data_IF_727082905813
#
_entry.id   IF_727082905813
#
_cell.length_a   1.000
_cell.length_b   1.000
_cell.length_c   1.000
_cell.angle_alpha   90.00
_cell.angle_beta   90.00
_cell.angle_gamma   90.00
#
_symmetry.space_group_name_H-M   'P 1'
#
loop_
_entity.id
_entity.type
_entity.pdbx_description
1 polymer ?
#
# COMPACT_ATOMS: atom_id res chain seq x y z
N UNK A 1 26.42 31.35 12.56
CA UNK A 1 25.26 30.98 12.42
C UNK A 1 24.95 31.22 10.41
N UNK A 2 25.54 31.99 9.76
CA UNK A 2 25.33 32.21 8.06
C UNK A 2 25.69 30.37 7.75
N UNK A 3 26.65 29.47 8.08
CA UNK A 3 27.33 28.50 7.49
C UNK A 3 25.57 27.42 7.96
N UNK A 4 25.34 27.70 9.38
CA UNK A 4 24.57 26.23 9.73
C UNK A 4 23.38 27.12 8.95
N UNK A 5 22.36 28.21 8.58
CA UNK A 5 21.51 28.71 7.95
C UNK A 5 21.65 28.41 6.27
N UNK A 6 22.95 28.50 5.79
CA UNK A 6 23.11 27.82 4.43
C UNK A 6 22.74 26.32 3.73
N UNK A 7 23.34 25.73 5.10
CA UNK A 7 23.35 24.53 5.09
C UNK A 7 21.74 24.07 5.41
N UNK A 8 21.07 24.91 6.55
CA UNK A 8 19.58 24.27 6.32
C UNK A 8 18.71 24.82 5.14
N UNK A 9 18.93 25.73 4.06
CA UNK A 9 18.62 26.00 3.04
C UNK A 9 19.16 24.96 1.96
N UNK A 10 20.15 24.78 1.88
CA UNK A 10 20.52 23.82 0.93
C UNK A 10 19.80 22.23 1.59
N UNK A 11 19.95 21.77 2.46
CA UNK A 11 19.29 20.47 3.26
C UNK A 11 17.67 20.90 2.66
N UNK A 12 17.27 21.71 2.44
CA UNK A 12 15.98 21.78 2.43
C UNK A 12 15.69 21.91 0.94
N UNK A 13 16.48 22.54 -0.03
CA UNK A 13 16.85 22.46 -1.38
C UNK A 13 16.64 21.56 -1.93
N UNK A 14 17.66 20.71 -1.48
CA UNK A 14 17.92 18.92 -2.08
C UNK A 14 16.28 17.95 -1.95
N UNK A 15 15.68 18.15 -0.61
CA UNK A 15 14.84 17.50 -0.40
C UNK A 15 13.38 17.89 -0.85
N UNK A 16 13.48 18.91 -0.99
CA UNK A 16 12.27 19.35 -1.76
C UNK A 16 12.87 19.38 -3.21
N UNK A 17 13.66 19.24 -3.68
CA UNK A 17 14.35 18.97 -5.10
C UNK A 17 13.87 17.69 -5.66
N UNK A 18 14.50 16.63 -4.89
CA UNK A 18 14.03 15.03 -4.45
C UNK A 18 12.50 14.82 -4.81
N UNK A 19 11.66 15.48 -3.96
CA UNK A 19 10.40 15.08 -4.28
C UNK A 19 9.70 15.85 -5.62
N UNK A 20 10.37 16.55 -5.75
CA UNK A 20 9.72 17.47 -7.13
C UNK A 20 10.56 16.40 -8.64
N UNK A 21 11.35 16.16 -8.15
CA UNK A 21 11.42 15.05 -9.26
C UNK A 21 11.22 13.86 -9.23
N UNK A 22 10.60 12.94 -7.79
CA UNK A 22 9.92 12.15 -7.84
C UNK A 22 8.19 12.28 -7.72
N UNK A 23 7.77 12.98 -7.67
CA UNK A 23 6.17 13.75 -7.35
C UNK A 23 5.60 12.95 -8.71
N UNK A 24 6.01 12.94 -9.64
CA UNK A 24 5.31 12.22 -10.78
C UNK A 24 4.68 11.03 -10.59
N UNK A 25 6.15 10.57 -10.41
CA UNK A 25 6.22 8.81 -10.44
C UNK A 25 5.39 8.72 -9.11
N UNK A 26 5.36 9.08 -8.00
CA UNK A 26 4.67 8.90 -6.69
C UNK A 26 3.05 8.69 -7.52
N UNK A 27 2.64 10.14 -8.10
CA UNK A 27 1.03 10.66 -7.86
C UNK A 27 0.77 9.25 -9.12
N UNK A 28 1.63 9.16 -10.30
CA UNK A 28 1.18 7.84 -11.28
C UNK A 28 1.29 6.62 -10.40
N UNK A 29 2.19 6.27 -9.42
CA UNK A 29 2.53 4.82 -8.93
C UNK A 29 1.30 4.41 -7.91
N UNK A 30 0.78 5.49 -7.29
CA UNK A 30 -0.33 5.66 -6.36
C UNK A 30 -1.73 5.67 -7.53
N UNK A 31 -1.45 6.38 -8.46
CA UNK A 31 -3.31 6.06 -9.09
C UNK A 31 -3.03 4.70 -9.57
N UNK A 32 -2.46 4.12 -9.97
CA UNK A 32 -2.08 2.99 -10.98
C UNK A 32 -2.65 2.11 -10.16
N UNK A 33 -1.75 1.53 -8.42
CA UNK A 33 -2.42 0.70 -7.45
C UNK A 33 -3.80 1.02 -7.11
N UNK A 34 -4.30 2.08 -7.30
CA UNK A 34 -6.12 3.00 -6.76
C UNK A 34 -6.75 1.87 -7.74
N UNK A 35 -6.46 1.98 -9.14
CA UNK A 35 -6.96 1.31 -10.20
C UNK A 35 -7.01 -0.50 -9.83
N UNK A 36 -5.76 -0.64 -9.87
CA UNK A 36 -5.70 -2.04 -9.43
C UNK A 36 -6.43 -2.54 -8.43
N UNK A 37 -5.96 -1.97 -7.24
CA UNK A 37 -7.04 -2.49 -6.15
C UNK A 37 -8.38 -2.44 -6.12
N UNK A 38 -9.26 -1.06 -6.76
CA UNK A 38 -10.61 -1.19 -7.04
C UNK A 38 -11.11 -2.50 -8.16
N UNK A 39 -10.27 -2.61 -8.88
CA UNK A 39 -10.50 -3.42 -10.14
C UNK A 39 -10.37 -5.46 -9.64
N UNK A 40 -8.89 -5.46 -8.73
CA UNK A 40 -8.96 -6.74 -8.58
C UNK A 40 -9.30 -7.39 -7.18
N UNK A 41 -10.20 -8.29 -7.43
CA UNK A 41 -11.03 -8.74 -6.02
C UNK A 41 -9.94 -9.48 -5.01
N UNK A 42 -10.26 -8.64 -3.82
CA UNK A 42 -9.22 -9.31 -2.60
C UNK A 42 -9.81 -11.02 -2.72
N UNK A 43 -11.35 -11.11 -2.59
CA UNK A 43 -11.40 -12.26 -2.48
C UNK A 43 -10.84 -13.63 -3.40
N UNK A 44 -10.50 -13.26 -4.99
CA UNK A 44 -10.21 -13.93 -6.09
C UNK A 44 -8.65 -14.08 -5.75
N UNK A 45 -7.93 -13.25 -4.88
CA UNK A 45 -6.44 -13.18 -4.24
C UNK A 45 -6.28 -14.07 -3.29
N UNK A 46 -7.07 -14.27 -2.11
CA UNK A 46 -7.46 -14.70 -0.78
C UNK A 46 -7.56 -16.46 -1.35
N UNK A 47 -8.56 -17.11 -2.49
CA UNK A 47 -8.64 -18.36 -2.37
C UNK A 47 -7.46 -18.59 -3.33
N UNK A 48 -6.54 -17.84 -4.41
CA UNK A 48 -5.67 -18.19 -4.68
C UNK A 48 -4.59 -19.06 -4.09
N UNK A 49 -4.05 -18.65 -3.06
CA UNK A 49 -2.97 -18.74 -2.50
C UNK A 49 -2.93 -19.78 -1.55
N UNK A 50 -4.39 -20.50 -1.74
CA UNK A 50 -4.05 -21.47 -0.34
C UNK A 50 -2.90 -22.69 -0.06
N UNK A 51 -2.48 -22.97 -1.04
CA UNK A 51 -1.47 -24.58 -0.98
C UNK A 51 -0.05 -23.72 -0.84
N UNK A 52 0.99 -24.71 0.07
CA UNK A 52 2.14 -24.62 0.44
C UNK A 52 3.12 -24.59 -0.88
N UNK A 53 2.80 -24.30 -2.14
CA UNK A 53 3.56 -24.96 -3.50
C UNK A 53 3.97 -23.81 -4.34
N UNK A 54 4.92 -24.01 -5.08
CA UNK A 54 5.41 -23.03 -6.01
C UNK A 54 4.38 -22.25 -6.32
N UNK A 55 3.56 -23.05 -6.89
CA UNK A 55 2.54 -22.35 -7.80
C UNK A 55 1.94 -20.58 -6.39
N UNK A 56 1.28 -21.47 -4.94
CA UNK A 56 0.98 -20.47 -4.49
C UNK A 56 2.12 -19.78 -4.36
N UNK A 57 3.48 -19.98 -4.11
CA UNK A 57 4.60 -18.87 -3.86
C UNK A 57 4.34 -17.79 -5.29
N UNK A 58 4.29 -17.93 -6.34
CA UNK A 58 4.40 -17.71 -7.89
C UNK A 58 2.75 -16.84 -7.65
N UNK A 59 1.96 -17.28 -7.35
CA UNK A 59 0.59 -16.38 -7.44
C UNK A 59 0.70 -15.14 -6.19
N UNK A 60 1.32 -15.84 -4.73
CA UNK A 60 1.63 -14.30 -4.10
C UNK A 60 2.55 -13.64 -4.59
N UNK A 61 3.58 -13.82 -5.30
CA UNK A 61 4.66 -13.07 -5.55
C UNK A 61 3.73 -11.96 -6.05
N UNK A 62 3.02 -12.15 -7.71
CA UNK A 62 2.54 -11.52 -8.53
C UNK A 62 1.40 -10.61 -7.90
N UNK A 63 0.36 -11.51 -7.09
CA UNK A 63 -0.59 -10.54 -6.93
C UNK A 63 0.07 -9.63 -5.74
N UNK A 64 1.47 -9.59 -4.74
CA UNK A 64 2.12 -8.66 -4.26
C UNK A 64 2.10 -7.94 -5.19
N UNK A 65 2.95 -7.93 -6.09
CA UNK A 65 3.59 -6.73 -6.69
C UNK A 65 2.58 -6.08 -7.09
N UNK A 66 1.32 -6.64 -8.22
CA UNK A 66 0.28 -6.20 -8.47
C UNK A 66 -0.57 -5.46 -7.29
N UNK A 67 -0.71 -5.52 -5.79
CA UNK A 67 -1.26 -5.08 -5.16
C UNK A 67 -1.07 -3.54 -4.48
N UNK A 68 0.52 -3.36 -4.64
CA UNK A 68 1.51 -2.14 -4.45
C UNK A 68 0.86 -1.51 -3.51
N UNK A 69 0.69 -2.60 -2.15
CA UNK A 69 0.86 -1.95 -0.77
C UNK A 69 2.19 -1.48 0.10
N UNK A 70 1.61 0.07 0.44
CA UNK A 70 2.76 0.23 1.55
C UNK A 70 3.18 -0.76 2.89
N UNK A 71 4.28 -0.71 3.18
CA UNK A 71 4.60 -1.72 4.39
C UNK A 71 3.61 -2.16 5.67
N UNK A 72 2.67 -0.63 5.79
CA UNK A 72 1.93 -1.08 6.95
C UNK A 72 0.13 -1.79 6.08
N UNK A 73 0.09 -1.30 4.76
CA UNK A 73 -1.07 -1.92 3.89
C UNK A 73 -0.83 -3.38 3.40
N UNK A 74 0.39 -3.92 3.26
CA UNK A 74 1.22 -4.90 3.03
C UNK A 74 0.80 -6.04 4.13
N UNK A 75 1.16 -5.49 5.46
CA UNK A 75 0.77 -6.50 6.42
C UNK A 75 -0.27 -5.96 6.82
N UNK A 76 -1.06 -5.36 6.75
CA UNK A 76 -2.78 -5.19 7.07
C UNK A 76 -3.50 -6.57 6.02
N UNK A 77 -3.32 -6.66 4.90
CA UNK A 77 -3.49 -7.84 3.86
C UNK A 77 -3.08 -8.67 4.53
N UNK A 78 -1.70 -9.06 4.52
CA UNK A 78 -0.68 -10.19 5.05
C UNK A 78 -1.52 -10.70 6.29
N UNK A 79 -1.93 -10.00 7.09
CA UNK A 79 -2.84 -10.72 8.16
C UNK A 79 -4.23 -11.35 7.79
N UNK A 80 -5.00 -10.54 7.08
CA UNK A 80 -6.02 -10.84 6.46
C UNK A 80 -5.99 -12.45 5.45
N UNK A 81 -5.13 -12.48 4.86
CA UNK A 81 -4.61 -13.47 3.93
C UNK A 81 -4.23 -14.60 5.13
N UNK A 82 -3.46 -14.71 6.22
CA UNK A 82 -3.05 -15.48 7.47
C UNK A 82 -4.31 -15.83 8.24
N UNK A 83 -5.47 -14.81 8.28
CA UNK A 83 -6.51 -15.38 8.76
C UNK A 83 -7.71 -16.63 8.43
N UNK A 84 -7.10 -16.30 6.83
CA UNK A 84 -7.63 -17.07 5.53
C UNK A 84 -7.38 -18.19 5.38
N UNK A 85 -6.09 -18.90 6.60
CA UNK A 85 -5.41 -19.95 5.85
C UNK A 85 -4.85 -20.11 4.88
N UNK A 86 -4.08 -18.41 4.55
CA UNK A 86 -2.77 -18.90 3.60
C UNK A 86 -1.76 -19.62 4.34
N UNK A 87 -1.03 -20.44 3.61
CA UNK A 87 0.44 -20.55 4.00
C UNK A 87 1.13 -19.48 4.14
N UNK A 88 2.17 -20.06 5.48
CA UNK A 88 2.96 -19.16 5.76
C UNK A 88 3.91 -18.24 4.88
N UNK A 89 4.57 -18.64 3.91
CA UNK A 89 5.63 -18.62 3.11
C UNK A 89 4.35 -17.95 2.03
N UNK A 90 3.49 -17.98 1.35
CA UNK A 90 2.53 -17.36 0.59
C UNK A 90 2.42 -15.84 1.26
N UNK A 91 1.75 -15.83 2.33
CA UNK A 91 1.44 -14.39 3.09
C UNK A 91 2.58 -13.70 2.97
N UNK A 92 3.70 -14.28 3.46
CA UNK A 92 5.29 -13.42 3.80
C UNK A 92 5.82 -13.06 2.49
N UNK A 93 5.65 -14.11 1.03
CA UNK A 93 6.04 -13.45 0.40
C UNK A 93 5.36 -12.87 -0.84
N UNK A 94 3.78 -12.70 -0.43
CA UNK A 94 2.82 -11.78 -1.09
C UNK A 94 3.54 -10.09 -0.21
N UNK A 95 3.83 -10.24 1.27
CA UNK A 95 4.05 -8.75 1.62
C UNK A 95 5.56 -8.15 1.00
N UNK A 96 6.40 -9.28 1.24
CA UNK A 96 7.56 -8.43 0.29
C UNK A 96 7.23 -8.10 -0.95
N UNK A 97 6.56 -9.36 -2.00
CA UNK A 97 6.21 -8.45 -3.72
C UNK A 97 5.60 -7.37 -3.36
N UNK A 98 4.55 -7.07 -2.55
CA UNK A 98 4.14 -6.05 -2.54
C UNK A 98 4.80 -4.54 -2.07
N UNK A 99 5.48 -4.84 -1.41
CA UNK A 99 6.57 -3.74 -0.49
C UNK A 99 7.90 -3.26 -1.81
N UNK A 100 8.85 -4.33 -2.23
CA UNK A 100 9.88 -4.07 -3.02
C UNK A 100 9.63 -4.58 -4.82
N UNK A 101 8.56 -5.39 -5.29
CA UNK A 101 8.47 -5.36 -6.51
C UNK A 101 7.25 -4.37 -6.94
N UNK A 102 7.02 -3.33 -6.40
CA UNK A 102 6.76 -2.17 -6.49
C UNK A 102 6.90 -1.41 -7.77
N UNK A 103 6.01 -0.90 -9.07
CA UNK A 103 6.40 0.20 -9.85
C UNK A 103 7.00 1.34 -9.54
N UNK A 104 5.58 1.92 -8.34
CA UNK A 104 6.32 3.12 -7.78
C UNK A 104 7.77 3.68 -7.23
N UNK A 105 8.44 2.06 -6.23
CA UNK A 105 9.34 2.23 -5.55
C UNK A 105 10.47 1.96 -6.83
N UNK A 106 10.17 0.91 -8.25
CA UNK A 106 11.09 1.36 -9.09
C UNK A 106 11.35 2.04 -9.66
N UNK A 107 10.45 2.96 -9.51
CA UNK A 107 10.64 4.33 -11.23
C UNK A 107 10.96 5.37 -10.05
N UNK A 108 10.99 5.33 -8.59
CA UNK A 108 12.04 6.36 -7.75
C UNK A 108 13.29 5.99 -7.80
N UNK A 109 13.68 4.60 -8.10
CA UNK A 109 14.96 4.11 -7.60
C UNK A 109 15.29 4.97 -9.21
N UNK A 110 15.12 3.99 -10.52
CA UNK A 110 15.53 4.65 -11.63
C UNK A 110 15.61 5.68 -11.81
N UNK A 111 14.79 6.80 -11.14
CA UNK A 111 15.41 8.33 -11.53
C UNK A 111 16.63 9.06 -10.50
N UNK A 112 16.15 8.11 -9.02
CA UNK A 112 17.43 8.80 -8.25
C UNK A 112 18.47 7.83 -8.28
N UNK A 113 19.00 6.25 -8.54
CA UNK A 113 19.63 5.98 -8.15
C UNK A 113 20.71 5.45 -9.70
N UNK A 114 19.53 5.31 -10.48
CA UNK A 114 19.47 4.74 -11.77
C UNK A 114 19.25 3.07 -11.91
N UNK A 115 19.32 2.94 -13.68
CA UNK A 115 18.84 1.73 -14.12
C UNK A 115 19.52 0.22 -13.20
N UNK A 116 20.62 0.49 -13.03
CA UNK A 116 21.80 -0.69 -12.37
C UNK A 116 20.77 -1.10 -11.26
N UNK A 117 20.55 0.06 -10.20
CA UNK A 117 19.81 -0.31 -9.23
C UNK A 117 18.69 -0.95 -9.19
N UNK A 118 17.76 -0.19 -9.73
CA UNK A 118 16.29 -0.83 -10.38
C UNK A 118 16.79 -1.65 -10.91
N UNK A 119 17.60 -2.62 -11.72
CA UNK A 119 17.74 -4.33 -12.04
C UNK A 119 18.08 -5.13 -10.74
N UNK A 120 18.69 -3.89 -9.79
CA UNK A 120 19.35 -5.13 -8.69
C UNK A 120 17.75 -5.31 -7.63
N UNK A 121 16.50 -4.31 -8.14
CA UNK A 121 15.65 -4.39 -6.92
C UNK A 121 14.73 -5.46 -7.71
N UNK A 122 14.75 -5.49 -8.68
CA UNK A 122 13.93 -6.37 -9.17
C UNK A 122 14.20 -7.69 -9.08
N UNK A 123 15.47 -8.09 -9.67
CA UNK A 123 16.08 -9.30 -9.59
C UNK A 123 16.43 -10.02 -8.30
N UNK A 124 16.80 -8.91 -7.26
CA UNK A 124 17.11 -9.05 -5.98
C UNK A 124 15.82 -9.15 -5.02
N UNK A 125 14.71 -8.80 -5.17
CA UNK A 125 13.28 -8.93 -4.78
C UNK A 125 12.89 -10.50 -4.87
N UNK A 126 13.14 -10.92 -5.98
CA UNK A 126 12.66 -11.93 -6.62
C UNK A 126 13.46 -13.23 -5.98
N UNK A 127 14.53 -13.27 -5.90
CA UNK A 127 15.92 -13.75 -4.96
C UNK A 127 15.81 -13.39 -3.58
N UNK A 128 15.23 -12.32 -2.98
CA UNK A 128 14.86 -12.12 -1.51
C UNK A 128 13.18 -13.22 -0.76
N UNK A 129 12.71 -13.26 -2.28
CA UNK A 129 11.24 -14.15 -1.65
C UNK A 129 11.91 -15.40 -1.72
N UNK A 130 12.38 -15.69 -2.61
CA UNK A 130 13.12 -17.25 -2.96
C UNK A 130 14.21 -17.79 -1.71
N UNK A 131 14.84 -16.72 -1.15
CA UNK A 131 15.94 -16.84 -0.07
C UNK A 131 14.86 -16.75 1.59
N UNK A 132 14.23 -16.14 1.73
CA UNK A 132 12.75 -15.68 2.50
C UNK A 132 11.65 -17.17 2.66
N UNK A 133 11.39 -17.84 1.41
CA UNK A 133 10.86 -19.33 1.33
C UNK A 133 11.59 -20.39 1.58
N UNK A 134 12.50 -20.26 1.59
CA UNK A 134 13.65 -21.85 1.75
C UNK A 134 14.20 -21.18 3.48
N UNK A 135 14.45 -20.40 3.79
CA UNK A 135 14.66 -19.91 5.32
C UNK A 135 13.34 -20.25 6.03
N UNK A 136 11.95 -19.59 5.79
CA UNK A 136 10.94 -19.70 6.45
C UNK A 136 10.83 -21.86 6.03
N UNK A 137 10.80 -21.71 5.36
CA UNK A 137 10.22 -23.77 5.21
C UNK A 137 11.29 -24.15 5.88
N UNK A 138 12.70 -24.19 6.30
CA UNK A 138 13.71 -24.66 6.87
C UNK A 138 13.52 -24.48 8.50
N UNK A 139 13.07 -23.20 8.97
CA UNK A 139 13.34 -22.74 10.27
C UNK A 139 11.50 -22.87 10.56
N UNK A 140 10.75 -22.99 10.24
CA UNK A 140 9.34 -22.66 10.59
C UNK A 140 8.66 -23.72 11.51
N UNK A 141 8.93 -23.95 12.44
CA UNK A 141 8.19 -24.64 13.64
C UNK A 141 7.03 -25.31 13.27
N UNK A 142 6.36 -26.56 12.81
CA UNK A 142 4.85 -26.50 12.08
C UNK A 142 3.32 -26.65 12.89
N UNK A 143 3.70 -25.96 14.44
CA UNK A 143 2.83 -25.32 15.24
C UNK A 143 2.69 -24.12 15.51
N UNK A 144 3.44 -23.45 15.28
CA UNK A 144 4.07 -21.59 15.77
C UNK A 144 3.04 -20.84 15.31
N UNK A 145 2.71 -21.15 13.74
CA UNK A 145 1.71 -20.11 12.94
C UNK A 145 -0.01 -20.68 13.67
N UNK A 146 -0.16 -22.20 13.22
CA UNK A 146 -1.14 -22.39 14.00
C UNK A 146 -2.15 -22.02 14.76
N UNK A 147 -0.98 -22.68 15.80
CA UNK A 147 -1.24 -21.68 17.47
C UNK A 147 -2.18 -20.46 17.37
N UNK A 148 -0.96 -19.70 16.72
CA UNK A 148 -1.12 -18.05 16.53
C UNK A 148 -2.47 -17.70 15.82
N UNK A 149 -2.81 -18.51 15.03
CA UNK A 149 -3.94 -18.08 13.44
C UNK A 149 -5.27 -18.52 14.51
N UNK A 150 -5.28 -19.83 15.77
CA UNK A 150 -6.14 -19.98 16.35
C UNK A 150 -6.38 -19.15 17.40
N UNK A 151 -5.44 -19.03 17.98
CA UNK A 151 -5.18 -17.53 19.28
C UNK A 151 -6.04 -16.33 18.98
N UNK A 152 -5.99 -15.86 17.50
CA UNK A 152 -6.29 -14.79 16.80
C UNK A 152 -7.31 -14.55 16.34
N UNK A 153 -8.16 -16.27 16.17
CA UNK A 153 -9.17 -16.45 15.81
C UNK A 153 -10.28 -16.23 16.84
N UNK A 154 -9.61 -16.76 18.08
CA UNK A 154 -10.21 -16.57 19.56
C UNK A 154 -11.03 -15.19 19.86
N UNK A 155 -9.51 -14.90 19.59
CA UNK A 155 -9.70 -13.11 20.26
C UNK A 155 -10.51 -11.94 19.56
N UNK A 156 -10.73 -12.42 18.52
CA UNK A 156 -11.28 -11.71 17.47
C UNK A 156 -13.32 -12.51 17.68
N UNK A 157 -13.10 -13.44 18.28
CA UNK A 157 -14.50 -14.34 18.75
C UNK A 157 -14.95 -13.64 20.09
N UNK A 158 -13.69 -13.72 20.76
CA UNK A 158 -14.18 -12.95 22.46
C UNK A 158 -14.08 -11.48 22.49
N UNK A 159 -13.64 -10.46 22.01
CA UNK A 159 -13.70 -9.09 21.40
C UNK A 159 -14.75 -8.52 20.91
N UNK A 160 -15.81 -9.35 20.22
CA UNK A 160 -16.07 -8.81 19.45
C UNK A 160 -16.19 -8.08 18.21
N UNK A 161 -14.96 -8.19 18.17
CA UNK A 161 -14.46 -7.21 16.95
C UNK A 161 -14.27 -7.50 15.75
N UNK A 162 -16.10 -7.54 14.68
CA UNK A 162 -15.65 -7.85 13.25
C UNK A 162 -14.62 -7.30 13.04
N UNK A 163 -13.93 -7.73 11.82
CA UNK A 163 -12.67 -6.94 10.80
C UNK A 163 -13.73 -6.69 9.73
N UNK A 164 -13.50 -5.13 9.52
CA UNK A 164 -13.81 -4.76 8.33
C UNK A 164 -14.14 -5.40 7.10
N UNK A 165 -15.37 -5.94 6.02
CA UNK A 165 -14.59 -6.98 5.11
C UNK A 165 -13.97 -6.29 3.95
N UNK A 166 -14.06 -4.68 3.74
CA UNK A 166 -13.88 -4.23 2.61
C UNK A 166 -11.96 -3.99 2.69
N UNK A 167 -11.60 -3.25 4.01
CA UNK A 167 -10.27 -2.76 4.41
C UNK A 167 -9.18 -3.66 5.58
N UNK A 168 -9.82 -5.07 5.77
CA UNK A 168 -9.00 -5.71 7.18
C UNK A 168 -9.20 -5.38 8.31
N UNK A 169 -9.49 -3.77 8.62
CA UNK A 169 -9.41 -2.93 9.66
C UNK A 169 -10.39 -3.69 10.78
N UNK A 170 -10.00 -2.83 12.25
CA UNK A 170 -10.40 -3.31 13.22
C UNK A 170 -12.00 -2.45 12.92
N UNK A 171 -13.77 -3.23 12.86
CA UNK A 171 -14.67 -2.44 12.91
C UNK A 171 -15.08 -1.89 13.85
N UNK A 172 -15.64 -0.65 13.46
CA UNK A 172 -16.76 -0.17 14.98
C UNK A 172 -18.00 -0.03 15.12
N UNK A 173 -18.08 0.08 16.08
CA UNK A 173 -20.14 -0.49 16.52
C UNK A 173 -20.35 0.82 15.50
N UNK A 174 -19.79 1.55 15.41
CA UNK A 174 -20.84 2.94 14.53
C UNK A 174 -21.18 2.71 13.26
N UNK A 175 -20.27 1.57 12.24
CA UNK A 175 -20.59 1.39 10.86
C UNK A 175 -20.69 0.26 10.61
N UNK A 176 -21.78 -0.74 10.64
CA UNK A 176 -22.22 -1.60 10.83
C UNK A 176 -23.47 -2.40 9.47
N UNK A 177 -23.09 -3.60 9.27
CA UNK A 177 -24.70 -3.73 7.75
C UNK A 177 -24.41 -5.55 8.46
N UNK A 178 -25.96 -5.73 8.82
CA UNK A 178 -26.59 -7.27 8.38
C UNK A 178 -26.52 -7.67 7.05
N UNK A 179 -26.19 -8.81 6.76
CA UNK A 179 -26.44 -9.20 5.46
C UNK A 179 -27.46 -9.90 4.96
N UNK A 180 -28.85 -10.45 4.22
CA UNK A 180 -29.44 -11.02 4.24
C UNK A 180 -29.60 -12.22 5.30
N UNK A 181 -28.27 -12.84 5.02
CA UNK A 181 -27.86 -14.31 5.85
C UNK A 181 -27.71 -13.82 7.57
N UNK A 182 -28.47 -12.74 7.97
CA UNK A 182 -28.24 -12.59 9.39
C UNK A 182 -27.22 -12.45 9.97
N UNK A 183 -25.86 -12.37 9.20
CA UNK A 183 -24.83 -12.06 9.61
C UNK A 183 -24.16 -10.58 9.67
N UNK A 184 -24.13 -9.26 11.08
CA UNK A 184 -23.91 -8.27 11.62
C UNK A 184 -22.51 -8.15 11.06
N UNK A 185 -22.19 -7.21 10.34
CA UNK A 185 -20.82 -6.91 9.47
C UNK A 185 -20.82 -5.48 10.49
N UNK A 186 -19.31 -5.38 10.47
CA UNK A 186 -18.88 -4.19 10.98
C UNK A 186 -17.69 -3.43 10.54
N UNK A 187 -17.82 -2.21 10.48
CA UNK A 187 -16.68 -1.27 9.43
C UNK A 187 -15.52 -0.52 10.25
N UNK A 188 -14.83 -0.02 9.87
CA UNK A 188 -13.68 0.73 10.73
C UNK A 188 -13.95 2.38 9.91
N UNK A 189 -14.81 2.60 9.19
CA UNK A 189 -15.41 3.86 8.56
C UNK A 189 -16.72 3.92 7.91
N UNK A 190 -17.21 4.72 7.69
CA UNK A 190 -18.16 5.33 6.58
C UNK A 190 -18.11 5.19 5.34
N UNK A 191 -16.88 5.85 5.27
CA UNK A 191 -16.40 5.17 3.54
C UNK A 191 -16.40 3.65 3.31
N UNK A 192 -15.84 2.37 4.52
CA UNK A 192 -15.53 1.09 3.93
C UNK A 192 -16.76 0.53 3.76
N UNK A 193 -18.01 1.08 4.81
CA UNK A 193 -19.47 0.29 4.82
C UNK A 193 -19.96 0.59 3.10
N UNK A 194 -19.64 2.13 3.27
CA UNK A 194 -20.59 2.45 1.27
C UNK A 194 -19.32 1.71 0.17
N UNK A 195 -18.23 1.31 0.11
CA UNK A 195 -17.68 0.52 -0.67
C UNK A 195 -17.80 -0.86 -0.65
N UNK A 196 -18.07 -1.29 0.76
CA UNK A 196 -18.70 -2.75 0.67
C UNK A 196 -19.92 -3.44 -0.24
N UNK A 197 -20.93 -2.38 0.68
CA UNK A 197 -22.19 -1.88 -0.21
C UNK A 197 -21.83 -1.90 -2.25
N UNK A 198 -21.10 -1.47 -2.35
CA UNK A 198 -20.93 -1.35 -3.68
C UNK A 198 -20.29 -2.31 -4.62
N UNK A 199 -19.53 -2.84 -3.55
CA UNK A 199 -18.83 -4.14 -3.97
C UNK A 199 -19.92 -5.83 -4.39
N UNK A 200 -20.92 -5.58 -3.54
CA UNK A 200 -22.10 -6.50 -2.88
C UNK A 200 -23.20 -6.31 -4.55
N UNK A 201 -23.09 -4.73 -4.89
CA UNK A 201 -23.98 -4.45 -5.42
C UNK A 201 -24.03 -4.00 -7.07
N UNK A 202 -22.82 -4.23 -7.35
CA UNK A 202 -22.05 -4.24 -9.02
C UNK A 202 -22.26 -5.86 -9.48
N UNK A 203 -23.11 -5.94 -10.64
CA UNK A 203 -23.39 -6.55 -11.34
C UNK A 203 -22.58 -6.13 -12.91
N UNK A 204 -21.80 -5.47 -13.31
CA UNK A 204 -21.22 -4.90 -14.11
C UNK A 204 -20.00 -5.61 -15.14
N UNK A 205 -19.28 -5.70 -15.71
CA UNK A 205 -18.12 -5.98 -16.26
C UNK A 205 -17.23 -4.75 -16.17
N UNK A 206 -16.05 -5.12 -15.75
CA UNK A 206 -14.36 -4.35 -15.62
C UNK A 206 -14.81 -3.18 -16.39
N UNK A 207 -14.93 -3.46 -17.94
CA UNK A 207 -14.95 -2.28 -18.98
C UNK A 207 -15.82 -1.24 -18.80
N UNK A 208 -17.54 -1.48 -17.77
CA UNK A 208 -18.47 -0.72 -17.89
C UNK A 208 -18.13 -0.31 -16.82
N UNK A 209 -17.61 -0.52 -15.73
CA UNK A 209 -17.11 0.49 -14.52
C UNK A 209 -16.03 1.11 -14.40
N UNK A 210 -15.16 1.02 -15.55
CA UNK A 210 -13.78 1.90 -15.57
C UNK A 210 -14.64 3.21 -16.16
N UNK A 211 -15.57 3.07 -17.45
CA UNK A 211 -16.16 4.86 -17.88
C UNK A 211 -17.19 5.04 -16.94
N UNK A 212 -17.75 4.36 -15.59
CA UNK A 212 -18.76 4.60 -14.84
C UNK A 212 -18.07 6.18 -13.85
N UNK A 213 -19.01 6.82 -13.35
CA UNK A 213 -18.74 7.70 -12.50
C UNK A 213 -18.38 6.93 -11.14
N UNK A 214 -19.32 6.43 -10.68
CA UNK A 214 -19.08 5.54 -9.72
C UNK A 214 -17.63 4.64 -9.75
N UNK A 215 -17.27 4.41 -10.64
CA UNK A 215 -16.07 3.48 -10.89
C UNK A 215 -14.53 4.59 -10.58
N UNK A 216 -15.05 5.75 -11.47
CA UNK A 216 -14.02 6.99 -10.85
C UNK A 216 -14.13 7.19 -9.13
N UNK A 217 -15.20 7.61 -8.72
CA UNK A 217 -15.23 7.49 -7.26
C UNK A 217 -14.50 6.67 -6.24
N UNK A 218 -14.64 5.72 -6.87
CA UNK A 218 -13.87 4.15 -5.80
C UNK A 218 -12.48 4.17 -6.19
N UNK A 219 -11.65 4.83 -7.29
CA UNK A 219 -10.80 4.95 -7.83
C UNK A 219 -10.05 6.13 -6.99
N UNK A 220 -11.17 7.38 -6.89
CA UNK A 220 -10.42 8.60 -6.07
C UNK A 220 -10.38 8.32 -4.81
N UNK A 221 -11.65 7.84 -4.33
CA UNK A 221 -11.68 7.11 -2.65
C UNK A 221 -10.57 6.31 -2.20
N UNK A 222 -10.20 5.23 -3.06
CA UNK A 222 -8.67 4.47 -2.60
C UNK A 222 -7.61 5.49 -2.55
N UNK A 223 -7.60 5.91 -3.83
CA UNK A 223 -5.81 7.27 -4.20
C UNK A 223 -5.73 8.19 -3.02
N UNK A 224 -7.36 8.47 -2.53
CA UNK A 224 -7.09 9.01 -1.00
C UNK A 224 -7.06 8.81 0.03
N UNK A 225 -7.27 7.42 0.16
CA UNK A 225 -6.66 6.60 1.33
C UNK A 225 -5.38 6.55 1.48
N UNK A 226 -4.69 6.25 0.73
CA UNK A 226 -3.51 5.26 0.05
C UNK A 226 -2.60 6.67 0.13
N UNK A 227 -2.97 8.09 -0.64
CA UNK A 227 -2.11 9.29 -0.06
C UNK A 227 -2.16 9.49 1.43
N UNK A 228 -3.32 9.31 1.78
CA UNK A 228 -3.52 9.79 3.50
C UNK A 228 -2.79 9.31 4.52
N UNK A 229 -2.16 7.64 3.64
CA UNK A 229 -1.35 7.14 5.00
C UNK A 229 0.20 7.20 4.75
N UNK A 230 0.39 7.47 3.54
CA UNK A 230 2.18 7.56 2.89
C UNK A 230 2.42 9.28 3.18
N UNK A 231 1.71 10.19 3.11
CA UNK A 231 2.43 11.40 2.61
C UNK A 231 3.49 12.40 3.62
N UNK A 232 2.90 11.41 4.39
CA UNK A 232 3.98 11.89 5.82
C UNK A 232 5.21 11.04 5.61
N UNK A 233 5.46 9.97 5.67
CA UNK A 233 6.28 9.21 5.65
C UNK A 233 7.16 9.47 4.42
N UNK A 234 6.71 9.74 3.12
CA UNK A 234 7.46 10.40 1.83
C UNK A 234 7.98 11.89 2.61
N UNK A 235 7.22 12.91 3.01
CA UNK A 235 7.79 14.35 3.32
C UNK A 235 8.99 14.00 4.20
N UNK A 236 9.02 13.17 5.35
CA UNK A 236 10.01 12.98 6.31
C UNK A 236 11.21 12.32 6.03
N UNK A 237 11.10 11.02 4.76
CA UNK A 237 12.15 10.56 4.24
C UNK A 237 13.07 11.48 3.60
N UNK A 238 11.99 12.20 2.30
CA UNK A 238 13.14 13.49 1.84
C UNK A 238 13.67 14.53 2.27
N UNK A 239 13.12 14.76 3.16
CA UNK A 239 13.68 15.73 4.26
C UNK A 239 15.10 15.33 4.77
N UNK A 240 14.38 14.49 5.54
CA UNK A 240 15.53 13.95 6.30
C UNK A 240 16.82 13.65 5.53
N UNK A 241 16.81 12.76 4.32
CA UNK A 241 17.65 13.05 3.57
C UNK A 241 18.50 13.94 3.04
N UNK A 242 17.97 15.05 2.81
CA UNK A 242 18.76 15.91 2.39
C UNK A 242 19.18 17.17 3.71
N UNK A 243 18.77 17.03 5.01
CA UNK A 243 19.83 16.59 6.27
C UNK A 243 20.64 15.91 6.26
N UNK A 244 20.20 14.75 5.94
CA UNK A 244 21.39 13.54 5.98
C UNK A 244 22.63 13.92 5.21
N UNK A 245 22.35 14.18 3.77
CA UNK A 245 23.38 14.77 2.68
C UNK A 245 24.33 15.49 2.94
N UNK A 246 23.47 16.89 4.09
CA UNK A 246 24.39 17.83 4.32
C UNK A 246 25.26 18.24 5.13
N UNK A 247 24.53 17.63 6.34
CA UNK A 247 24.89 18.10 8.21
C UNK A 247 25.73 16.20 8.65
N UNK A 248 25.40 15.25 7.98
CA UNK A 248 26.33 14.11 7.96
C UNK A 248 27.76 13.96 7.22
N UNK A 249 28.77 14.33 8.03
CA UNK A 249 30.05 13.94 7.60
C UNK A 249 30.59 12.82 7.26
N UNK A 250 31.31 12.47 6.48
CA UNK A 250 31.81 11.11 5.58
C UNK A 250 32.44 10.21 6.80
N UNK A 251 33.10 11.19 7.86
CA UNK A 251 33.89 10.31 8.80
C UNK A 251 32.47 9.50 9.68
N UNK A 252 31.38 9.87 9.89
CA UNK A 252 30.13 9.02 10.05
C UNK A 252 30.23 7.72 9.56
N UNK A 253 30.02 7.57 8.16
CA UNK A 253 29.68 6.89 7.11
C UNK A 253 30.83 5.68 7.39
N UNK A 254 31.95 6.26 7.02
CA UNK A 254 33.30 5.82 7.47
C UNK A 254 33.25 4.76 8.57
N UNK A 255 32.96 5.59 9.40
CA UNK A 255 33.07 4.78 11.14
C UNK A 255 31.88 3.87 11.38
N UNK A 256 30.29 3.86 10.70
CA UNK A 256 30.05 3.03 10.84
C UNK A 256 29.98 1.72 9.99
N UNK A 257 30.32 1.57 8.65
CA UNK A 257 30.90 1.06 7.66
C UNK A 257 31.95 0.97 7.32
N UNK A 258 32.57 -0.71 7.62
CA UNK A 258 34.30 -0.93 7.06
C UNK A 258 33.91 -0.38 5.59
N UNK A 259 35.64 -0.07 5.61
CA UNK A 259 36.03 0.01 4.15
C UNK A 259 37.01 -0.73 3.53
N UNK A 260 36.75 -0.85 2.33
CA UNK A 260 38.08 -1.77 1.31
C UNK A 260 37.09 -3.04 0.73
N UNK A 261 37.83 -3.61 -0.18
CA UNK A 261 37.48 -4.48 -0.61
C UNK A 261 37.97 -6.53 0.34
N UNK A 262 36.02 -6.80 0.30
CA UNK A 262 36.32 -7.97 0.73
C UNK A 262 35.56 -8.81 1.04
N UNK A 263 35.05 -9.95 1.13
CA UNK A 263 33.52 -10.82 1.53
C UNK A 263 33.22 -10.02 2.85
N UNK A 264 33.99 -9.87 3.68
CA UNK A 264 33.49 -10.06 5.21
C UNK A 264 33.14 -7.99 5.23
N UNK A 265 33.74 -7.36 4.26
CA UNK A 265 33.03 -5.80 4.29
C UNK A 265 31.59 -6.41 3.86
N UNK A 266 32.17 -6.73 2.41
CA UNK A 266 30.34 -6.28 1.96
C UNK A 266 29.63 -7.24 2.69
N UNK A 267 29.31 -8.30 3.71
CA UNK A 267 28.52 -8.62 4.70
C UNK A 267 28.62 -7.90 5.59
N UNK A 268 29.37 -7.23 6.07
CA UNK A 268 29.29 -6.12 7.24
C UNK A 268 28.56 -5.34 6.55
N UNK A 269 28.42 -4.43 5.37
CA UNK A 269 27.89 -3.36 4.80
C UNK A 269 26.41 -3.71 5.11
N UNK A 270 25.93 -4.98 4.06
CA UNK A 270 24.75 -5.61 4.18
C UNK A 270 23.87 -5.28 5.51
N UNK A 271 24.51 -6.28 6.12
CA UNK A 271 24.00 -6.29 7.72
C UNK A 271 23.78 -4.75 8.43
N UNK A 272 24.56 -3.89 8.33
CA UNK A 272 24.78 -2.55 8.84
C UNK A 272 23.35 -1.73 8.07
N UNK A 273 23.20 -2.00 6.84
CA UNK A 273 22.27 -1.60 5.73
C UNK A 273 20.71 -2.00 6.53
N UNK A 274 20.60 -2.92 7.34
CA UNK A 274 19.64 -3.90 7.19
C UNK A 274 19.45 -2.55 8.70
N UNK A 275 20.26 -2.81 9.81
CA UNK A 275 20.35 -2.41 11.13
C UNK A 275 19.75 -0.46 10.67
N UNK A 276 20.36 -0.48 9.97
CA UNK A 276 20.35 1.50 10.08
C UNK A 276 18.60 1.24 9.39
N UNK A 277 18.19 0.59 8.40
CA UNK A 277 16.88 0.82 7.95
C UNK A 277 15.53 0.59 9.07
N UNK A 278 15.90 -0.26 9.99
CA UNK A 278 15.32 -0.57 11.07
C UNK A 278 15.02 0.70 11.99
N UNK A 279 16.33 1.35 12.17
CA UNK A 279 16.38 2.69 13.39
C UNK A 279 15.78 3.66 12.05
N UNK A 280 15.71 4.17 11.13
CA UNK A 280 15.64 4.84 10.34
C UNK A 280 13.81 5.08 10.93
N UNK A 281 13.39 4.47 10.91
CA UNK A 281 11.73 4.61 10.76
C UNK A 281 11.00 5.18 9.36
N UNK A 282 11.79 4.72 8.20
CA UNK A 282 11.66 5.30 6.90
C UNK A 282 10.68 4.34 6.36
N UNK A 283 9.61 4.31 6.27
CA UNK A 283 8.92 3.32 4.92
C UNK A 283 9.70 3.06 3.41
N UNK A 284 8.74 2.54 2.81
CA UNK A 284 9.49 2.10 1.33
C UNK A 284 9.64 3.09 0.65
N UNK A 285 9.19 3.72 0.67
CA UNK A 285 9.15 5.14 -0.22
C UNK A 285 10.48 6.16 0.38
N UNK A 286 10.41 6.22 1.41
CA UNK A 286 11.29 7.26 2.05
C UNK A 286 12.55 6.89 2.10
N UNK A 287 12.92 5.17 2.05
CA UNK A 287 13.86 4.87 2.14
C UNK A 287 14.59 4.66 0.77
N UNK A 288 13.93 5.12 -0.11
CA UNK A 288 15.38 5.55 -1.67
C UNK A 288 15.86 6.60 -1.52
N UNK A 289 15.35 7.98 -1.22
CA UNK A 289 15.92 9.34 -0.61
C UNK A 289 16.71 8.99 0.14
N UNK A 290 16.56 8.12 1.33
CA UNK A 290 17.47 7.90 2.15
C UNK A 290 19.03 7.20 1.71
N UNK A 291 18.78 5.96 0.75
CA UNK A 291 19.58 5.39 0.22
C UNK A 291 20.39 5.96 -1.32
N UNK A 292 19.97 7.28 -1.19
CA UNK A 292 20.99 7.88 -1.77
C UNK A 292 21.93 8.69 -1.38
N UNK A 293 21.31 9.49 -0.06
CA UNK A 293 21.94 9.63 0.85
C UNK A 293 23.72 9.06 1.35
N UNK A 294 22.69 7.55 2.12
CA UNK A 294 24.34 6.44 1.99
C UNK A 294 24.76 5.97 1.05
N UNK A 295 24.42 6.07 -0.30
CA UNK A 295 25.05 6.06 -1.33
C UNK A 295 26.32 7.12 -1.61
N UNK A 296 26.00 8.09 -1.37
CA UNK A 296 26.67 9.21 -1.97
C UNK A 296 27.98 10.01 -0.77
N UNK A 297 27.00 8.71 0.55
CA UNK A 297 27.89 9.10 1.33
C UNK A 297 29.41 7.63 1.68
N UNK A 298 29.25 6.88 0.16
CA UNK A 298 30.74 6.06 0.43
C UNK A 298 30.19 4.35 0.65
N UNK A 299 28.40 3.90 1.36
CA UNK A 299 28.51 2.96 1.46
C UNK A 299 28.14 1.83 0.52
N UNK A 300 28.73 0.93 0.30
CA UNK A 300 28.93 -0.16 -0.64
C UNK A 300 27.40 -0.65 -1.40
N UNK A 301 27.23 -1.38 -2.19
CA UNK A 301 26.19 -1.67 -2.63
C UNK A 301 25.38 -2.28 -2.26
N UNK A 302 25.71 -3.77 -1.40
CA UNK A 302 24.81 -4.38 -0.87
C UNK A 302 24.83 -3.67 0.57
N UNK A 303 25.01 -2.88 0.74
CA UNK A 303 24.61 -2.08 2.09
C UNK A 303 23.57 -1.33 1.64
N UNK A 304 23.41 -1.14 0.07
CA UNK A 304 22.16 0.08 -0.27
C UNK A 304 21.35 -0.76 -0.67
N UNK A 305 21.12 -1.94 -1.20
CA UNK A 305 20.35 -2.66 -1.33
C UNK A 305 19.96 -3.37 -0.49
N UNK A 306 20.43 -3.79 0.50
CA UNK A 306 20.08 -4.33 1.59
C UNK A 306 19.15 -3.56 2.40
N UNK A 307 19.33 -2.10 2.13
CA UNK A 307 19.22 -0.79 3.17
C UNK A 307 17.55 -0.55 2.62
N UNK A 308 17.41 -0.93 1.16
CA UNK A 308 15.92 -0.76 0.35
C UNK A 308 14.92 -1.86 0.63
N UNK A 309 15.90 -2.65 0.78
CA UNK A 309 15.24 -4.16 1.37
C UNK A 309 14.25 -4.41 2.49
N UNK A 310 14.56 -3.42 3.61
CA UNK A 310 14.39 -3.62 4.65
C UNK A 310 13.98 -2.98 5.25
N UNK A 311 12.30 -2.73 4.37
CA UNK A 311 11.06 -1.06 5.11
C UNK A 311 10.19 -2.33 6.16
N UNK A 312 9.94 -3.67 5.84
CA UNK A 312 9.03 -4.39 6.58
C UNK A 312 9.70 -5.25 8.05
N UNK A 313 10.69 -4.52 8.53
CA UNK A 313 11.04 -4.40 9.68
C UNK A 313 11.17 -3.11 10.44
N UNK A 314 10.93 -1.91 10.20
CA UNK A 314 11.36 -0.85 10.83
C UNK A 314 10.27 -1.22 11.93
N UNK A 315 10.89 0.03 13.22
CA UNK A 315 10.02 -0.77 14.46
C UNK A 315 8.63 -0.15 14.34
N UNK A 316 7.68 0.15 13.61
CA UNK A 316 6.59 1.05 13.50
C UNK A 316 5.96 -0.62 13.16
N UNK A 317 6.58 -0.92 11.68
CA UNK A 317 5.82 -2.08 11.36
C UNK A 317 6.36 -3.54 12.07
N UNK A 318 7.49 -3.45 13.22
CA UNK A 318 7.32 -5.13 13.95
C UNK A 318 5.90 -4.54 14.99
N UNK A 319 6.45 -2.99 15.86
CA UNK A 319 5.23 -3.00 16.47
C UNK A 319 3.81 -3.79 15.76
N UNK A 320 3.56 -3.32 14.70
CA UNK A 320 1.90 -4.15 14.40
C UNK A 320 2.36 -5.59 14.69
N UNK A 321 3.35 -6.31 13.90
CA UNK A 321 3.61 -7.45 13.66
C UNK A 321 3.07 -8.14 15.50
N UNK A 322 3.70 -7.62 16.63
CA UNK A 322 3.68 -7.88 17.80
C UNK A 322 2.45 -7.27 18.07
N UNK A 323 1.40 -6.78 17.76
CA UNK A 323 0.16 -6.20 17.84
C UNK A 323 -0.85 -7.89 17.27
N UNK A 324 -0.68 -7.85 16.29
CA UNK A 324 -0.81 -9.33 15.50
C UNK A 324 -0.57 -10.47 15.87
N UNK A 325 0.20 -10.73 15.72
CA UNK A 325 0.66 -11.98 15.92
C UNK A 325 1.25 -12.16 17.10
N UNK A 326 1.90 -11.10 18.13
CA UNK A 326 2.26 -11.61 19.44
C UNK A 326 4.21 -11.40 19.21
N UNK A 327 4.76 -11.77 20.86
CA UNK A 327 6.33 -11.43 20.87
C UNK A 327 7.00 -12.43 19.92
N UNK A 328 6.39 -13.63 20.18
CA UNK A 328 7.40 -14.85 19.50
C UNK A 328 6.59 -14.44 17.85
N UNK A 329 6.14 -14.51 17.24
CA UNK A 329 6.04 -14.74 15.89
C UNK A 329 6.55 -13.58 15.39
N UNK A 330 6.81 -12.21 15.54
CA UNK A 330 7.15 -10.47 15.94
C UNK A 330 9.15 -10.87 15.88
N UNK A 331 9.46 -11.06 16.77
CA UNK A 331 10.65 -11.44 16.76
C UNK A 331 11.24 -12.71 16.32
N UNK A 332 10.35 -13.64 15.55
CA UNK A 332 10.89 -14.62 14.56
C UNK A 332 10.93 -14.07 13.04
N UNK A 333 10.04 -13.29 12.63
CA UNK A 333 9.60 -11.85 11.54
C UNK A 333 11.05 -11.58 11.33
N UNK A 334 11.20 -10.74 12.34
CA UNK A 334 12.47 -9.81 12.68
C UNK A 334 14.02 -10.95 12.18
N UNK A 335 13.99 -11.93 12.93
CA UNK A 335 15.12 -12.39 12.76
C UNK A 335 15.32 -13.44 11.13
N UNK A 336 14.64 -13.68 10.55
CA UNK A 336 13.97 -14.06 9.63
C UNK A 336 14.40 -13.26 8.32
N UNK A 337 13.39 -12.39 8.08
CA UNK A 337 13.32 -11.22 7.52
C UNK A 337 14.81 -10.06 7.66
N UNK A 338 15.42 -9.56 8.69
CA UNK A 338 16.79 -8.88 8.77
C UNK A 338 17.77 -10.48 7.90
N UNK A 339 17.81 -11.74 7.84
CA UNK A 339 19.22 -12.71 7.43
C UNK A 339 18.45 -12.50 6.38
N UNK A 340 17.75 -12.75 5.77
CA UNK A 340 17.07 -12.84 4.33
C UNK A 340 17.60 -11.30 3.47
N UNK A 341 16.83 -10.16 4.03
CA UNK A 341 17.45 -9.32 3.36
C UNK A 341 19.12 -8.75 3.58
N UNK A 342 20.03 -9.22 4.78
CA UNK A 342 21.26 -8.56 4.52
C UNK A 342 21.66 -9.68 3.26
N UNK A 343 21.26 -11.14 3.88
CA UNK A 343 22.23 -12.00 2.32
C UNK A 343 21.54 -11.86 1.39
N UNK A 344 20.45 -11.31 1.15
CA UNK A 344 20.02 -11.02 -0.39
C UNK A 344 20.84 -9.43 -0.82
N UNK A 345 21.24 -8.89 -0.09
CA UNK A 345 21.95 -7.65 -0.32
C UNK A 345 23.48 -7.79 -0.69
N UNK A 346 23.97 -9.08 0.14
CA UNK A 346 25.44 -9.88 -0.02
C UNK A 346 25.43 -10.40 -1.50
N UNK A 347 24.06 -11.33 -1.77
CA UNK A 347 24.29 -11.69 -2.88
C UNK A 347 24.28 -11.43 -4.27
N UNK A 348 23.34 -10.23 -4.07
CA UNK A 348 23.54 -8.98 -5.05
C UNK A 348 24.24 -8.50 -5.81
N UNK A 349 25.18 -8.14 -4.19
CA UNK A 349 26.94 -7.79 -5.13
C UNK A 349 27.83 -8.45 -5.63
N UNK A 350 27.82 -10.14 -4.86
CA UNK A 350 28.30 -10.66 -5.74
C UNK A 350 27.65 -11.22 -6.96
N UNK A 351 26.52 -11.50 -7.76
CA UNK A 351 25.85 -11.47 -8.64
C UNK A 351 26.88 -9.42 -9.34
N UNK A 352 26.34 -9.03 -9.34
CA UNK A 352 26.54 -7.67 -10.23
C UNK A 352 27.90 -7.33 -10.31
N UNK A 353 28.77 -7.98 -9.28
CA UNK A 353 30.39 -7.86 -8.89
C UNK A 353 31.05 -9.17 -10.49
N UNK A 354 30.17 -9.86 -10.41
CA UNK A 354 30.76 -11.25 -11.63
C UNK A 354 30.34 -10.79 -12.79
N UNK A 355 28.94 -9.60 -12.82
CA UNK A 355 28.36 -9.52 -14.18
C UNK A 355 29.35 -8.25 -14.49
N UNK A 356 30.28 -7.70 -13.41
CA UNK A 356 30.98 -6.48 -13.95
C UNK A 356 29.54 -5.07 -14.19
N UNK A 357 28.65 -5.31 -13.47
CA UNK A 357 27.21 -4.13 -13.99
C UNK A 357 27.16 -3.63 -12.27
N UNK A 358 28.35 -3.28 -11.11
CA UNK A 358 28.20 -2.77 -10.44
C UNK A 358 28.09 -0.99 -10.53
N UNK A 359 27.19 -0.37 -10.01
CA UNK A 359 26.95 0.95 -10.45
C UNK A 359 28.50 1.93 -10.07
N UNK A 360 29.07 2.53 -10.65
CA UNK A 360 30.00 3.52 -10.21
C UNK A 360 29.41 4.39 -9.78
N UNK A 361 30.03 5.27 -8.30
CA UNK A 361 29.85 6.35 -7.76
C UNK A 361 30.16 7.75 -8.51
N UNK A 362 31.22 7.24 -9.43
CA UNK A 362 31.56 8.36 -10.52
C UNK A 362 31.06 8.67 -11.64
N UNK A 363 29.73 7.95 -11.78
CA UNK A 363 29.17 8.05 -13.23
C UNK A 363 27.65 8.93 -13.40
N UNK A 364 27.05 9.46 -11.53
CA UNK A 364 26.32 10.01 -11.65
C UNK A 364 26.54 11.54 -10.82
N UNK A 365 25.31 12.53 -11.68
CA UNK A 365 26.01 13.74 -10.50
C UNK A 365 25.42 13.78 -9.85
N UNK A 366 26.76 14.22 -8.41
CA UNK A 366 26.07 14.21 -6.99
C UNK A 366 24.81 14.83 -6.57
N UNK A 367 23.93 14.65 -5.75
CA UNK A 367 22.32 15.45 -5.19
C UNK A 367 23.02 17.09 -4.83
N UNK A 368 23.76 17.40 -4.61
CA UNK A 368 24.42 18.89 -4.89
C UNK A 368 24.69 19.34 -6.44
N UNK A 369 24.74 18.88 -7.19
CA UNK A 369 25.14 19.05 -8.72
C UNK A 369 23.43 19.18 -9.37
N UNK A 370 22.42 18.88 -9.26
CA UNK A 370 21.49 18.36 -9.46
C UNK A 370 20.54 19.67 -10.11
N UNK A 371 20.15 19.83 -11.44
CA UNK A 371 19.06 21.14 -11.44
C UNK A 371 17.44 20.30 -11.34
N UNK A 372 17.26 20.79 -10.23
CA UNK A 372 15.74 20.22 -9.82
C UNK A 372 14.48 21.08 -10.40
N UNK A 373 14.81 22.57 -10.62
CA UNK A 373 13.46 22.79 -11.21
C UNK A 373 13.78 23.45 -12.68
N UNK A 374 13.80 22.55 -13.62
CA UNK A 374 13.94 22.95 -15.12
C UNK A 374 13.27 22.99 -15.60
N UNK A 375 12.26 23.22 -16.96
CA UNK A 375 11.92 23.00 -17.88
C UNK A 375 11.96 21.48 -18.79
N UNK A 376 12.13 20.53 -17.92
CA UNK A 376 12.43 19.53 -18.84
C UNK A 376 11.09 18.47 -18.96
N UNK A 377 11.15 17.01 -18.87
CA UNK A 377 10.08 16.25 -18.85
C UNK A 377 9.39 15.83 -17.29
N UNK A 378 10.55 16.00 -16.56
CA UNK A 378 9.95 15.70 -15.31
C UNK A 378 9.01 17.29 -15.20
N UNK A 379 9.10 18.13 -15.52
CA UNK A 379 8.06 19.13 -15.05
C UNK A 379 7.02 18.80 -15.89
N UNK A 380 6.72 18.65 -16.90
CA UNK A 380 5.20 18.50 -18.06
C UNK A 380 4.72 16.91 -17.22
N UNK A 381 5.62 15.88 -17.16
CA UNK A 381 4.78 15.01 -16.26
C UNK A 381 4.10 14.99 -14.75
N UNK A 382 5.17 16.33 -13.81
CA UNK A 382 4.31 16.83 -12.78
C UNK A 382 2.94 17.25 -13.27
N UNK A 383 2.79 18.55 -13.98
CA UNK A 383 1.56 18.90 -14.31
C UNK A 383 0.80 17.95 -14.79
N UNK A 384 0.64 17.16 -15.50
CA UNK A 384 0.23 15.82 -15.77
C UNK A 384 -0.34 15.22 -14.64
N UNK A 385 0.47 14.37 -13.75
CA UNK A 385 0.65 14.14 -12.16
C UNK A 385 -0.72 15.09 -11.46
N UNK A 386 -0.45 15.91 -11.70
CA UNK A 386 -1.19 16.95 -10.65
C UNK A 386 -2.56 17.49 -11.02
N UNK A 387 -2.65 17.17 -12.18
CA UNK A 387 -3.96 17.68 -13.06
C UNK A 387 -4.42 16.20 -12.98
N UNK A 388 -4.18 14.99 -12.78
CA UNK A 388 -4.68 13.53 -12.53
C UNK A 388 -5.23 13.65 -11.72
N UNK A 389 -4.04 14.09 -10.35
CA UNK A 389 -4.30 14.19 -8.58
C UNK A 389 -5.76 15.21 -8.49
N UNK A 390 -5.53 16.50 -9.10
CA UNK A 390 -6.85 17.30 -8.85
C UNK A 390 -7.80 16.52 -9.78
N UNK A 391 -7.89 16.04 -10.48
CA UNK A 391 -8.96 15.26 -11.48
C UNK A 391 -9.79 14.53 -10.24
N UNK A 392 -8.88 13.86 -9.38
CA UNK A 392 -9.71 12.50 -8.78
C UNK A 392 -9.76 13.10 -7.00
N UNK A 393 -8.92 13.82 -7.02
CA UNK A 393 -9.75 14.81 -5.41
C UNK A 393 -11.28 15.65 -6.09
N UNK A 394 -11.38 16.47 -6.56
CA UNK A 394 -12.52 16.64 -7.64
C UNK A 394 -13.88 15.25 -7.66
N UNK A 395 -13.59 14.38 -8.30
CA UNK A 395 -14.33 12.96 -8.03
C UNK A 395 -14.85 12.90 -6.62
N UNK A 396 -13.85 12.50 -5.89
CA UNK A 396 -14.07 12.24 -4.68
C UNK A 396 -14.81 13.62 -4.14
N UNK A 397 -14.53 14.57 -4.39
CA UNK A 397 -15.51 15.57 -3.05
C UNK A 397 -16.37 15.90 -3.97
N UNK A 398 -17.03 15.46 -5.15
CA UNK A 398 -18.64 15.63 -5.60
C UNK A 398 -19.06 14.52 -5.27
N UNK A 399 -18.73 13.68 -4.76
CA UNK A 399 -19.31 12.33 -4.01
C UNK A 399 -19.84 11.78 -5.27
N UNK A 400 -20.67 10.49 -4.83
CA UNK A 400 -20.83 9.25 -5.52
C UNK A 400 -22.65 9.72 -6.40
N UNK A 401 -22.24 11.02 -6.84
CA UNK A 401 -23.85 11.54 -7.25
C UNK A 401 -23.53 12.58 -8.53
N UNK A 402 -22.73 12.21 -9.59
CA UNK A 402 -22.77 12.99 -11.00
C UNK A 402 -23.00 11.91 -11.79
N UNK A 403 -23.57 13.00 -13.41
CA UNK A 403 -24.43 13.29 -14.17
C UNK A 403 -25.31 11.89 -14.08
N UNK A 404 -26.29 11.29 -14.13
CA UNK A 404 -27.37 9.97 -14.69
C UNK A 404 -27.48 9.37 -13.65
N UNK A 405 -26.95 9.01 -12.75
CA UNK A 405 -27.73 8.14 -11.47
C UNK A 405 -27.95 8.48 -10.26
N UNK A 406 -29.26 8.35 -10.24
CA UNK A 406 -30.30 8.73 -9.79
C UNK A 406 -30.70 7.41 -8.48
N UNK A 407 -31.08 7.78 -7.10
CA UNK A 407 -31.18 7.26 -6.25
C UNK A 407 -32.68 7.10 -5.62
N UNK A 408 -33.16 5.55 -5.86
CA UNK A 408 -34.33 5.49 -5.31
C UNK A 408 -34.60 5.80 -3.73
N UNK A 409 -35.56 6.37 -3.96
CA UNK A 409 -35.96 7.35 -2.60
C UNK A 409 -36.86 6.81 -1.68
N UNK A 410 -37.19 4.67 -2.24
CA UNK A 410 -37.81 3.83 -1.32
C UNK A 410 -36.91 3.19 -0.76
N UNK A 411 -36.44 2.67 -1.59
CA UNK A 411 -35.24 1.65 -1.45
C UNK A 411 -33.80 1.73 -1.27
N UNK A 412 -33.32 2.91 -1.88
CA UNK A 412 -32.06 3.67 -1.41
C UNK A 412 -31.13 2.83 -2.50
N UNK A 413 -31.32 1.86 -3.56
CA UNK A 413 -30.72 1.47 -4.93
C UNK A 413 -30.44 2.88 -6.21
N UNK A 414 -29.60 2.46 -6.45
CA UNK A 414 -29.00 3.04 -7.59
C UNK A 414 -29.91 2.67 -9.03
N UNK A 415 -29.78 3.84 -9.82
CA UNK A 415 -30.92 3.74 -10.91
C UNK A 415 -30.39 5.03 -11.81
N UNK A 416 -30.49 4.74 -13.65
CA UNK A 416 -30.18 5.39 -14.30
C UNK A 416 -31.90 6.67 -14.77
N UNK A 417 -31.73 7.12 -15.36
CA UNK A 417 -32.75 8.19 -16.63
C UNK A 417 -33.72 7.30 -17.11
N UNK A 418 -33.01 5.87 -17.41
CA UNK A 418 -33.64 4.75 -18.09
C UNK A 418 -34.97 3.92 -18.00
N UNK A 419 -34.91 4.21 -16.74
CA UNK A 419 -35.77 3.53 -15.21
C UNK A 419 -37.01 3.99 -15.49
N UNK A 420 -38.03 3.38 -14.51
CA UNK A 420 -39.05 4.56 -13.86
C UNK A 420 -38.68 5.14 -13.63
N UNK A 421 -39.36 6.40 -13.54
CA UNK A 421 -39.49 7.98 -13.13
C UNK A 421 -41.03 8.61 -12.47
N UNK A 422 -41.25 9.35 -11.76
CA UNK A 422 -42.58 10.06 -11.30
C UNK A 422 -42.16 11.49 -10.98
N UNK A 423 -42.80 12.15 -11.19
CA UNK A 423 -42.92 14.07 -10.97
C UNK A 423 -43.77 14.36 -9.74
N UNK A 424 -42.88 14.59 -8.87
CA UNK A 424 -43.76 15.43 -7.30
C UNK A 424 -43.16 16.66 -7.19
N UNK A 425 -43.65 17.62 -6.96
CA UNK A 425 -43.65 18.90 -6.64
C UNK A 425 -42.14 19.76 -7.75
N UNK A 426 -42.43 19.74 -8.58
CA UNK A 426 -41.60 20.42 -9.70
C UNK A 426 -39.92 19.10 -9.66
N UNK A 427 -40.35 17.88 -8.79
CA UNK A 427 -38.77 17.74 -9.16
C UNK A 427 -39.09 16.13 -9.14
N UNK A 428 -37.94 15.37 -10.27
CA UNK A 428 -38.36 13.99 -11.14
C UNK A 428 -37.27 13.16 -10.31
N UNK A 429 -37.89 12.68 -9.66
CA UNK A 429 -37.68 11.02 -9.22
C UNK A 429 -37.53 9.93 -9.93
N UNK A 430 -36.42 8.83 -9.49
CA UNK A 430 -36.49 7.89 -11.08
C UNK A 430 -36.36 6.86 -9.69
N UNK A 431 -36.54 5.55 -9.84
CA UNK A 431 -36.90 4.46 -9.07
C UNK A 431 -36.29 2.90 -10.18
N UNK A 432 -35.50 2.02 -8.84
CA UNK A 432 -34.78 0.56 -9.50
C UNK A 432 -35.92 -0.29 -10.16
N UNK A 433 -37.64 -0.09 -9.70
CA UNK A 433 -38.68 -0.85 -9.80
C UNK A 433 -39.90 -0.08 -10.19
N UNK A 434 -40.63 -1.26 -10.85
CA UNK A 434 -42.45 -0.26 -10.75
C UNK A 434 -42.79 -0.53 -9.22
N UNK A 435 -42.50 -1.09 -8.32
CA UNK A 435 -42.65 -1.28 -7.44
C UNK A 435 -42.62 -0.42 -6.39
N UNK A 436 -40.73 -0.17 -6.46
CA UNK A 436 -40.86 0.91 -6.09
C UNK A 436 -41.49 2.69 -5.99
N UNK A 437 -41.81 2.61 -7.47
CA UNK A 437 -42.54 4.05 -8.41
C UNK A 437 -43.98 4.05 -7.49
N UNK A 438 -44.38 2.68 -7.47
CA UNK A 438 -45.93 2.78 -6.66
C UNK A 438 -46.41 2.57 -5.25
N UNK A 439 -45.44 2.43 -4.54
CA UNK A 439 -45.36 2.84 -3.26
C UNK A 439 -44.51 4.25 -3.11
N UNK A 440 -43.94 5.13 -3.97
CA UNK A 440 -43.58 6.46 -3.69
C UNK A 440 -45.09 7.24 -4.17
N UNK A 441 -45.44 6.71 -5.46
CA UNK A 441 -46.88 7.57 -5.77
C UNK A 441 -47.85 7.04 -5.11
N UNK A 442 -47.95 6.18 -3.77
CA UNK A 442 -48.86 5.92 -2.78
C UNK A 442 -48.75 7.17 -1.14
N UNK A 443 -47.54 7.10 -1.32
CA UNK A 443 -47.42 8.00 -0.23
C UNK A 443 -46.28 9.39 -0.52
N UNK A 444 -45.91 10.04 -1.24
CA UNK A 444 -44.92 10.99 -1.86
C UNK A 444 -44.15 11.64 -0.71
N UNK A 445 -44.74 11.55 0.61
CA UNK A 445 -44.52 12.94 1.15
C UNK A 445 -43.58 12.03 2.47
N UNK A 446 -43.93 10.75 2.79
CA UNK A 446 -43.01 10.09 3.25
C UNK A 446 -41.31 10.03 2.74
N UNK A 447 -41.52 9.67 1.78
CA UNK A 447 -40.40 9.23 0.78
C UNK A 447 -39.82 10.61 -0.04
N UNK A 448 -40.34 12.01 0.09
CA UNK A 448 -39.88 12.92 -0.84
C UNK A 448 -39.22 13.76 0.30
N UNK A 449 -38.93 13.87 1.85
CA UNK A 449 -38.16 14.42 2.44
C UNK A 449 -37.26 13.34 3.26
N UNK A 450 -37.10 12.27 3.51
CA UNK A 450 -36.39 11.44 4.26
C UNK A 450 -35.63 10.69 3.44
N UNK A 451 -34.19 10.52 4.46
CA UNK A 451 -33.51 9.26 4.25
C UNK A 451 -33.84 8.05 4.19
N UNK A 452 -33.87 7.03 3.52
CA UNK A 452 -34.62 5.92 4.04
C UNK A 452 -34.58 4.68 4.86
N UNK A 453 -35.67 5.15 5.84
CA UNK A 453 -35.71 4.29 6.83
C UNK A 453 -36.15 2.64 6.50
N UNK A 454 -35.77 1.67 6.62
CA UNK A 454 -35.80 0.04 6.84
C UNK A 454 -36.89 -0.33 7.42
N UNK A 455 -37.70 0.13 7.26
CA UNK A 455 -39.36 -0.54 8.18
C UNK A 455 -38.78 -1.85 8.32
N UNK A 456 -38.36 -2.63 9.46
CA UNK A 456 -39.04 -3.99 9.64
C UNK A 456 -40.16 -4.77 9.99
N UNK A 457 -40.93 -5.19 8.86
CA UNK A 457 -42.00 -5.63 9.47
C UNK A 457 -41.63 -6.63 10.59
N UNK A 458 -42.06 -6.31 11.23
CA UNK A 458 -42.21 -7.29 12.38
C UNK A 458 -43.70 -8.34 12.13
N UNK A 459 -43.42 -10.10 11.42
CA UNK A 459 -44.52 -10.83 11.66
C UNK A 459 -44.25 -11.51 12.98
N UNK A 460 -46.13 -11.05 13.79
CA UNK A 460 -46.59 -11.23 14.83
C UNK A 460 -47.03 -12.65 14.54
N UNK A 461 -46.17 -13.87 14.95
CA UNK A 461 -46.86 -14.86 15.13
C UNK A 461 -47.51 -15.35 16.19
N UNK A 462 -48.56 -15.21 16.57
CA UNK A 462 -49.81 -15.68 17.46
C UNK A 462 -49.80 -17.28 16.62
N UNK A 463 -49.60 -18.21 18.11
CA UNK A 463 -50.20 -19.49 18.64
C UNK A 463 -48.84 -20.49 19.46
#
# INVERSE_FOLDING_TARGET
MAAILDGVLESLRIGVGFLWTAAWAIIMGLTVTSLVQVYVSKERMAQALGDGDLRGLTKATVFGAASSGCSFGAVAIGKGLFKKGAHAVNFLAFMFASTNLIVELGLMILLLLGWEFLLAELLGGLILIAVMAAIVHLTLPETLFDEVREALAERDRESGVSEDPTCGMEGTKAHTLTTDGGETLRFCSEGCLETYRQQTSGRGGWRDELRSWGGWYKVANQYRKEWSMIWKDIVAGFLISGFVIVFVPQRVWNALFIQGDGLLVTAENAVMGVAIAVVSFVGSMGNVPFAVALWGGGVSFAGIIAFVYADLITIPVLNVYRKYYGWKVMLYILGVFFVTMAFTGFLMELLFDALGIVPDLAGGETATEQTYFELNYTFYLNLVAFALSGFLLYVYRRGLGAPGQYRDPVCGMRTDDEGSSASHEGVTYHFCSKACKRTFEADPGEFADGHPEIRSRGHDHDH
#
